data_IF_270028509927
#
_entry.id   IF_270028509927
#
_cell.length_a   1.000
_cell.length_b   1.000
_cell.length_c   1.000
_cell.angle_alpha   90.00
_cell.angle_beta   90.00
_cell.angle_gamma   90.00
#
_symmetry.space_group_name_H-M   'P 1'
#
loop_
_entity.id
_entity.type
_entity.pdbx_description
1 polymer ?
#
# COMPACT_ATOMS: atom_id res chain seq x y z
N UNK A 1 -1.99 -8.75 9.17
CA UNK A 1 -2.29 -7.72 9.67
C UNK A 1 -1.45 -7.40 10.42
N UNK A 2 -0.75 -7.70 11.53
CA UNK A 2 0.64 -7.21 12.65
C UNK A 2 1.88 -6.93 12.16
N UNK A 3 2.52 -7.44 10.81
CA UNK A 3 3.38 -7.17 10.21
C UNK A 3 3.34 -6.21 9.45
N UNK A 4 2.57 -6.08 8.71
CA UNK A 4 2.39 -4.90 7.79
C UNK A 4 1.70 -3.72 8.48
N UNK A 5 1.47 -3.60 9.84
CA UNK A 5 0.92 -2.77 10.38
C UNK A 5 2.14 -2.07 11.14
N UNK A 6 3.24 -3.12 11.44
CA UNK A 6 4.49 -2.65 12.07
C UNK A 6 5.18 -1.99 10.99
N UNK A 7 5.38 -2.29 9.96
CA UNK A 7 6.34 -1.72 8.50
C UNK A 7 5.57 -0.49 8.27
N UNK A 8 3.69 0.01 8.40
CA UNK A 8 3.58 0.84 8.42
C UNK A 8 4.08 2.48 9.24
N UNK A 9 3.82 1.82 10.52
CA UNK A 9 4.31 2.31 11.58
C UNK A 9 5.68 3.01 11.83
N UNK A 10 6.66 2.19 10.57
CA UNK A 10 7.76 2.66 10.72
C UNK A 10 8.22 3.11 9.60
N UNK A 11 7.23 3.62 8.76
CA UNK A 11 7.19 4.33 7.67
C UNK A 11 7.03 3.90 6.54
N UNK A 12 6.64 2.71 6.07
CA UNK A 12 6.33 2.06 4.96
C UNK A 12 7.33 1.37 4.78
N UNK A 13 8.83 0.89 5.32
CA UNK A 13 10.00 -0.24 5.36
C UNK A 13 9.66 -0.32 6.49
N UNK A 14 10.91 -1.53 7.04
CA UNK A 14 11.08 -1.85 8.17
C UNK A 14 12.42 -2.89 8.46
N UNK A 15 13.73 -2.78 9.23
CA UNK A 15 14.81 -3.64 8.75
C UNK A 15 13.98 -4.81 9.43
N UNK A 16 15.18 -5.50 8.97
CA UNK A 16 14.52 -6.92 9.92
C UNK A 16 15.01 -6.93 10.99
N UNK A 17 16.12 -6.50 11.55
CA UNK A 17 16.43 -6.09 13.39
C UNK A 17 15.09 -5.06 13.89
N UNK A 18 14.21 -4.34 13.33
CA UNK A 18 13.43 -3.89 14.30
C UNK A 18 12.09 -4.43 13.81
N UNK A 19 11.87 -5.29 13.04
CA UNK A 19 10.56 -6.55 12.67
C UNK A 19 11.07 -7.50 13.48
N UNK A 20 12.70 -7.88 13.97
CA UNK A 20 12.33 -9.09 15.32
C UNK A 20 11.96 -8.36 16.55
N UNK A 21 12.75 -7.11 16.76
CA UNK A 21 12.42 -6.30 18.07
C UNK A 21 11.11 -6.44 18.39
N UNK A 22 10.33 -5.94 17.26
CA UNK A 22 8.39 -5.77 17.75
C UNK A 22 8.29 -7.45 18.10
N UNK A 23 8.42 -8.40 17.50
CA UNK A 23 8.21 -9.85 17.45
C UNK A 23 8.47 -10.28 19.27
N UNK A 24 9.47 -9.65 19.22
CA UNK A 24 9.72 -10.09 20.46
C UNK A 24 9.28 -9.35 21.73
N UNK A 25 9.17 -8.26 21.32
CA UNK A 25 7.99 -7.65 22.39
C UNK A 25 6.95 -7.92 22.40
N UNK A 26 6.19 -8.58 21.56
CA UNK A 26 5.30 -9.67 21.72
C UNK A 26 4.92 -10.67 22.04
N UNK A 27 6.21 -11.04 22.15
CA UNK A 27 6.35 -12.26 23.07
C UNK A 27 6.21 -13.40 22.02
N UNK A 28 6.57 -12.96 20.76
CA UNK A 28 6.94 -13.99 19.29
C UNK A 28 8.04 -13.79 18.90
N UNK A 29 8.50 -15.37 19.30
CA UNK A 29 10.12 -15.41 19.14
C UNK A 29 10.36 -16.85 18.21
N UNK A 30 11.73 -16.13 17.32
CA UNK A 30 12.28 -17.39 16.21
C UNK A 30 12.71 -18.78 17.04
N UNK A 31 12.23 -19.31 15.92
CA UNK A 31 12.74 -21.07 16.79
C UNK A 31 11.67 -21.88 17.71
N UNK A 32 10.89 -21.27 18.14
CA UNK A 32 9.40 -21.59 19.14
C UNK A 32 8.72 -21.55 18.02
N UNK A 33 7.98 -22.78 18.02
CA UNK A 33 6.38 -23.40 17.47
C UNK A 33 5.43 -22.46 17.96
N UNK A 34 4.85 -21.87 17.73
CA UNK A 34 4.02 -20.96 18.13
C UNK A 34 2.67 -21.55 17.18
N UNK A 35 1.87 -22.03 18.06
CA UNK A 35 0.33 -22.70 17.64
C UNK A 35 0.00 -21.93 16.61
N UNK A 36 -0.32 -20.79 16.54
CA UNK A 36 -0.94 -20.14 15.55
C UNK A 36 0.13 -19.82 14.36
N UNK A 37 1.36 -19.65 14.60
CA UNK A 37 2.06 -18.95 13.72
C UNK A 37 3.19 -20.12 12.92
N UNK A 38 3.30 -21.29 13.32
CA UNK A 38 4.20 -22.07 13.07
C UNK A 38 5.77 -21.74 13.76
N UNK A 39 6.81 -21.80 12.92
CA UNK A 39 7.81 -20.95 13.04
C UNK A 39 7.84 -19.55 12.24
N UNK A 40 7.75 -18.56 13.40
CA UNK A 40 7.55 -17.22 12.96
C UNK A 40 8.64 -16.41 11.53
N UNK A 41 10.18 -17.31 11.79
CA UNK A 41 11.33 -16.76 10.80
C UNK A 41 10.26 -17.25 9.67
N UNK A 42 10.17 -18.32 9.43
CA UNK A 42 9.72 -19.09 8.42
C UNK A 42 8.48 -17.86 7.87
N UNK A 43 7.81 -17.90 8.41
CA UNK A 43 6.42 -17.31 7.96
C UNK A 43 6.92 -15.86 7.36
N UNK A 44 7.39 -15.14 8.06
CA UNK A 44 7.74 -14.11 7.62
C UNK A 44 8.81 -13.74 6.54
N UNK A 45 9.62 -14.62 6.33
CA UNK A 45 10.78 -14.26 5.44
C UNK A 45 10.36 -15.30 4.11
N UNK A 46 9.84 -16.11 4.76
CA UNK A 46 9.32 -17.25 3.55
C UNK A 46 7.83 -17.27 2.83
N UNK A 47 7.05 -17.15 3.95
CA UNK A 47 6.16 -17.86 3.76
C UNK A 47 4.77 -16.05 2.95
N UNK A 48 5.00 -15.25 3.72
CA UNK A 48 4.76 -13.67 3.42
C UNK A 48 5.14 -13.40 2.00
N UNK A 49 6.57 -13.25 2.20
CA UNK A 49 7.52 -12.95 0.88
C UNK A 49 6.98 -13.95 0.05
N UNK A 50 6.81 -15.08 -0.18
CA UNK A 50 6.27 -15.79 -1.34
C UNK A 50 4.85 -15.59 -1.64
N UNK A 51 3.93 -15.44 -0.65
CA UNK A 51 2.57 -15.22 -1.32
C UNK A 51 2.83 -13.56 -1.88
N UNK A 52 3.32 -12.74 -1.58
CA UNK A 52 3.47 -11.54 -2.12
C UNK A 52 2.93 -10.50 -1.04
N UNK A 53 2.90 -10.64 -0.24
CA UNK A 53 2.56 -9.62 0.92
C UNK A 53 3.44 -8.98 1.65
N UNK A 54 4.82 -9.68 1.49
CA UNK A 54 6.07 -8.91 1.67
C UNK A 54 6.97 -8.74 0.72
N UNK A 55 8.05 -7.86 0.45
CA UNK A 55 8.80 -7.85 -0.10
C UNK A 55 9.97 -7.55 0.93
N UNK A 56 10.87 -8.78 0.24
CA UNK A 56 12.28 -8.13 1.49
C UNK A 56 13.38 -8.02 0.52
N UNK A 57 14.05 -7.24 0.63
CA UNK A 57 15.41 -6.44 -0.05
C UNK A 57 16.17 -5.95 0.60
N UNK A 58 17.47 -6.22 -0.13
CA UNK A 58 18.70 -5.30 0.69
C UNK A 58 18.55 -3.76 0.44
N UNK A 59 19.09 -3.15 2.02
CA UNK A 59 19.33 -1.52 2.11
C UNK A 59 20.80 -1.38 1.02
N UNK A 60 20.13 -0.58 0.08
CA UNK A 60 21.49 -0.09 -0.87
C UNK A 60 22.49 0.38 0.29
N UNK A 61 23.65 0.39 -0.43
CA UNK A 61 24.93 0.81 0.18
C UNK A 61 24.84 0.00 1.69
N UNK A 62 24.14 -1.16 2.33
CA UNK A 62 24.29 -0.97 3.83
C UNK A 62 26.00 -1.62 3.43
N UNK A 63 26.96 -1.40 4.64
CA UNK A 63 27.77 -2.44 5.24
C UNK A 63 28.01 -2.65 6.68
N UNK A 64 27.84 -3.69 7.51
CA UNK A 64 27.26 -4.97 6.39
C UNK A 64 25.82 -4.95 6.06
N UNK A 65 25.90 -5.81 5.18
CA UNK A 65 24.64 -5.78 4.27
C UNK A 65 23.22 -5.69 5.28
N UNK A 66 22.33 -5.04 5.07
CA UNK A 66 21.43 -5.03 6.16
C UNK A 66 19.86 -5.56 4.97
N UNK A 67 18.62 -5.95 5.11
CA UNK A 67 17.59 -6.18 5.03
C UNK A 67 16.33 -5.15 5.53
N UNK A 68 15.54 -5.07 4.75
CA UNK A 68 13.96 -4.76 4.86
C UNK A 68 13.37 -4.79 4.32
N UNK A 69 11.68 -5.19 4.94
CA UNK A 69 11.01 -5.61 4.95
C UNK A 69 10.03 -4.33 4.41
N UNK A 70 9.04 -4.71 2.91
CA UNK A 70 8.22 -3.88 2.31
C UNK A 70 6.98 -4.26 2.13
N UNK A 71 5.55 -3.58 1.88
CA UNK A 71 4.26 -4.53 1.56
C UNK A 71 4.63 -4.42 0.15
N UNK A 72 4.12 -6.14 0.14
CA UNK A 72 4.37 -6.24 -1.28
C UNK A 72 2.83 -6.03 -2.27
N UNK A 73 2.86 -6.02 -3.66
CA UNK A 73 1.52 -6.13 -3.87
C UNK A 73 0.35 -6.68 -3.28
N UNK A 74 0.37 -8.06 -3.33
CA UNK A 74 -1.12 -8.77 -3.19
C UNK A 74 -1.38 -7.85 -1.05
N UNK A 75 -0.42 -7.49 -0.63
CA UNK A 75 -0.96 -6.62 0.25
C UNK A 75 -1.32 -5.42 0.22
N UNK A 76 -0.78 -4.41 -0.76
CA UNK A 76 -1.12 -3.08 -1.44
C UNK A 76 -2.67 -3.56 -2.09
N UNK A 77 -3.29 -4.67 -2.65
CA UNK A 77 -4.34 -5.44 -3.69
C UNK A 77 -6.02 -5.62 -2.68
N UNK A 78 -4.96 -6.39 -1.66
CA UNK A 78 -6.02 -6.80 -0.53
C UNK A 78 -6.23 -6.07 0.51
N UNK A 79 -5.59 -4.86 1.18
CA UNK A 79 -5.52 -4.11 2.50
C UNK A 79 -5.52 -2.75 1.96
N UNK A 80 -5.97 -1.77 2.63
CA UNK A 80 -5.68 -0.20 2.74
C UNK A 80 -4.48 0.12 3.84
N UNK A 81 -4.01 0.80 3.65
CA UNK A 81 -3.02 1.66 5.36
C UNK A 81 -4.05 1.87 6.18
N UNK A 82 -5.47 2.63 5.92
CA UNK A 82 -6.82 2.92 6.68
C UNK A 82 -6.63 1.87 7.59
N UNK A 83 -7.65 0.48 6.52
CA UNK A 83 -7.47 -0.69 7.33
C UNK A 83 -6.55 -1.40 8.32
N UNK A 84 -5.61 -1.15 8.05
CA UNK A 84 -4.47 -2.04 8.92
C UNK A 84 -4.36 -0.58 10.03
N UNK A 85 -4.40 0.81 9.61
CA UNK A 85 -4.61 1.53 10.88
C UNK A 85 -5.42 1.48 11.88
N UNK A 86 -6.99 1.09 11.73
CA UNK A 86 -7.69 0.53 12.07
C UNK A 86 -7.62 -0.43 13.10
N UNK A 87 -7.10 -1.27 12.13
CA UNK A 87 -7.02 -2.91 13.36
C UNK A 87 -5.65 -2.66 14.39
N UNK A 88 -4.86 -1.66 13.69
CA UNK A 88 -3.75 -1.31 14.90
C UNK A 88 -4.33 -0.69 16.01
N UNK A 89 -5.53 0.43 15.60
CA UNK A 89 -5.93 1.33 16.56
C UNK A 89 -7.31 0.19 17.61
N UNK A 90 -7.74 -1.28 17.21
CA UNK A 90 -8.73 -1.83 17.52
C UNK A 90 -7.77 -2.33 18.60
N UNK A 91 -6.39 -2.91 18.45
CA UNK A 91 -5.61 -3.52 19.20
C UNK A 91 -5.24 -2.81 20.62
N UNK A 92 -5.26 -1.43 19.84
CA UNK A 92 -4.45 -0.85 21.17
C UNK A 92 -5.33 -0.22 22.24
N UNK A 93 -6.77 -0.26 21.87
CA UNK A 93 -8.19 0.06 22.22
C UNK A 93 -8.11 1.84 22.19
N UNK A 94 -7.54 2.18 21.16
CA UNK A 94 -7.74 3.57 20.69
C UNK A 94 -8.48 3.65 19.52
N UNK A 95 -8.08 5.15 18.86
CA UNK A 95 -8.89 5.67 17.68
C UNK A 95 -7.48 5.82 16.60
N UNK A 96 -7.91 5.46 15.21
CA UNK A 96 -6.55 5.79 14.40
C UNK A 96 -6.26 7.13 14.28
N UNK A 97 -7.26 8.21 14.91
CA UNK A 97 -6.36 9.49 14.84
C UNK A 97 -5.62 10.12 15.99
N UNK A 98 -5.60 8.84 16.68
CA UNK A 98 -4.34 8.71 17.81
C UNK A 98 -2.97 8.78 17.21
N UNK A 99 -3.18 8.22 15.92
CA UNK A 99 -1.76 8.41 15.03
C UNK A 99 -1.54 8.86 14.16
N UNK A 100 -1.70 10.61 14.48
CA UNK A 100 -2.29 12.03 13.28
C UNK A 100 -0.85 11.75 12.24
N UNK A 101 0.10 11.05 11.97
CA UNK A 101 1.06 11.20 11.12
C UNK A 101 0.22 9.81 10.09
N UNK A 102 -0.06 8.44 10.79
CA UNK A 102 0.01 7.29 10.36
C UNK A 102 -1.50 7.58 9.25
N UNK A 103 -2.51 8.34 10.53
CA UNK A 103 -3.94 8.62 9.44
C UNK A 103 -3.55 9.91 8.58
N UNK A 104 -2.94 10.42 8.53
CA UNK A 104 -2.82 11.03 7.11
C UNK A 104 -2.65 10.97 5.75
N UNK A 105 -1.13 9.84 6.19
CA UNK A 105 -0.72 8.98 4.98
C UNK A 105 -1.63 8.06 4.49
N UNK A 106 -2.33 7.52 5.45
CA UNK A 106 -3.05 6.55 5.36
C UNK A 106 -4.73 6.98 4.43
N UNK A 107 -4.47 8.54 4.56
CA UNK A 107 -5.83 9.10 4.01
C UNK A 107 -5.21 9.56 2.38
N UNK A 108 -4.25 9.87 2.64
CA UNK A 108 -3.52 10.87 0.97
C UNK A 108 -3.66 9.44 0.08
N UNK A 109 -3.67 8.37 0.68
CA UNK A 109 -3.76 6.96 -0.77
C UNK A 109 -5.53 6.25 -0.92
N UNK A 110 -6.25 6.66 -0.08
CA UNK A 110 -7.46 6.44 -0.34
C UNK A 110 -7.93 7.62 -1.47
N UNK A 111 -7.42 8.95 -1.09
CA UNK A 111 -8.24 10.04 -2.03
C UNK A 111 -7.41 9.78 -3.43
N UNK A 112 -6.17 8.99 -3.56
CA UNK A 112 -5.73 8.58 -5.14
C UNK A 112 -6.38 7.32 -5.68
N UNK A 113 -7.03 6.40 -4.61
CA UNK A 113 -7.27 5.69 -5.32
C UNK A 113 -9.33 6.15 -5.89
N UNK A 114 -9.80 7.11 -5.00
CA UNK A 114 -10.38 7.63 -5.46
C UNK A 114 -10.81 8.47 -6.78
N UNK A 115 -9.55 9.60 -6.87
CA UNK A 115 -9.52 10.10 -7.80
C UNK A 115 -9.28 9.24 -8.98
N UNK A 116 -8.25 8.12 -9.32
CA UNK A 116 -8.33 7.28 -10.78
C UNK A 116 -9.63 6.86 -10.60
N UNK A 117 -10.15 6.53 -10.01
CA UNK A 117 -11.51 5.76 -10.19
C UNK A 117 -12.47 7.05 -10.61
N UNK A 118 -12.70 8.05 -10.55
CA UNK A 118 -13.62 8.93 -11.19
C UNK A 118 -12.83 9.63 -12.35
N UNK A 119 -11.58 9.91 -12.51
CA UNK A 119 -11.15 9.94 -13.90
C UNK A 119 -11.08 9.04 -14.90
N UNK A 120 -11.73 7.85 -14.82
CA UNK A 120 -11.81 6.45 -15.43
C UNK A 120 -13.45 6.82 -15.96
N UNK A 121 -14.23 7.53 -15.59
CA UNK A 121 -15.24 7.93 -15.73
C UNK A 121 -15.61 9.14 -16.66
N UNK A 122 -14.47 9.90 -16.76
CA UNK A 122 -15.38 10.83 -17.20
C UNK A 122 -14.33 10.82 -19.05
N UNK A 123 -15.46 10.80 -19.98
CA UNK A 123 -14.66 10.31 -21.31
C UNK A 123 -14.29 11.89 -21.86
N UNK A 124 -13.26 11.44 -21.99
CA UNK A 124 -12.09 12.43 -22.92
C UNK A 124 -13.20 13.33 -23.85
N UNK A 125 -12.93 14.67 -23.93
CA UNK A 125 -13.88 15.30 -24.80
C UNK A 125 -12.81 15.29 -26.02
N UNK A 126 -13.86 14.41 -27.32
CA UNK A 126 -13.09 14.22 -28.62
C UNK A 126 -12.60 15.39 -29.15
N UNK A 127 -11.24 15.62 -28.98
CA UNK A 127 -10.87 16.32 -29.87
C UNK A 127 -11.39 16.57 -31.42
N UNK A 128 -11.51 17.08 -32.34
CA UNK A 128 -11.59 17.50 -33.12
C UNK A 128 -12.36 16.36 -34.54
N UNK A 129 -13.66 17.34 -34.77
CA UNK A 129 -13.75 17.14 -36.25
C UNK A 129 -13.59 18.05 -37.09
N UNK A 130 -12.64 18.56 -37.66
CA UNK A 130 -12.84 19.43 -39.28
C UNK A 130 -14.60 19.36 -39.87
N UNK A 131 -14.82 20.30 -39.84
CA UNK A 131 -15.84 21.00 -40.68
C UNK A 131 -15.43 20.85 -42.25
N UNK A 132 -15.83 20.30 -43.33
CA UNK A 132 -15.46 20.50 -44.67
C UNK A 132 -16.22 22.19 -45.04
N UNK A 133 -15.22 23.02 -45.67
CA UNK A 133 -15.75 24.29 -46.47
C UNK A 133 -16.21 23.59 -47.83
N UNK A 134 -18.05 23.62 -47.79
CA UNK A 134 -18.03 23.55 -48.98
C UNK A 134 -19.19 24.94 -49.50
N UNK A 135 -18.61 25.94 -50.16
CA UNK A 135 -19.26 27.10 -51.50
C UNK A 135 -19.10 26.30 -52.71
N UNK A 136 -20.39 26.53 -53.59
CA UNK A 136 -20.14 27.47 -53.92
C UNK A 136 -21.78 28.29 -54.35
N UNK A 137 -22.66 29.52 -54.49
CA UNK A 137 -22.88 30.20 -54.98
C UNK A 137 -23.54 30.33 -56.63
N UNK A 138 -24.99 30.00 -56.96
CA UNK A 138 -25.73 31.09 -57.04
C UNK A 138 -27.08 30.74 -57.83
N UNK A 139 -27.87 32.01 -57.62
CA UNK A 139 -29.37 32.02 -58.29
C UNK A 139 -30.52 32.06 -57.78
N UNK A 140 -31.27 33.30 -58.18
CA UNK A 140 -32.72 33.03 -58.23
C UNK A 140 -33.81 33.55 -57.00
N UNK A 141 -34.16 34.93 -57.51
CA UNK A 141 -35.32 35.40 -57.27
C UNK A 141 -36.76 35.16 -57.36
N UNK A 142 -37.12 34.87 -56.54
CA UNK A 142 -38.97 36.25 -56.36
C UNK A 142 -39.40 36.53 -55.51
#
# INVERSE_FOLDING_TARGET
MNVLGMIFMEGNSATEEDVWKYLHMMRIYPGKKHRLYGEPRKLITQDMVRLKYLEYRQIPDSDPARYEFLWGPKAHAETSKMKVLEFLAKIGNTEPTAYPILYEEALEKERERECTHTHALVPLPLKGMLMPTWGPHPDNIH
#
